data_IF_514900880434
#
_entry.id   IF_514900880434
#
_cell.length_a   1.000
_cell.length_b   1.000
_cell.length_c   1.000
_cell.angle_alpha   90.00
_cell.angle_beta   90.00
_cell.angle_gamma   90.00
#
_symmetry.space_group_name_H-M   'P 1'
#
loop_
_entity.id
_entity.type
_entity.pdbx_description
1 polymer ?
#
# COMPACT_ATOMS: atom_id res chain seq x y z
N UNK A 1 -1.43 6.75 -11.55
CA UNK A 1 -0.34 6.06 -10.55
C UNK A 1 0.32 7.50 -10.89
N UNK A 2 1.58 7.84 -10.12
CA UNK A 2 2.61 8.23 -10.04
C UNK A 2 3.76 7.27 -10.62
N UNK A 3 4.98 7.79 -11.23
CA UNK A 3 6.28 7.03 -11.37
C UNK A 3 7.35 8.30 -11.34
N UNK A 4 7.77 8.54 -9.85
CA UNK A 4 9.01 9.40 -9.78
C UNK A 4 10.11 9.24 -9.72
N UNK A 5 11.25 9.37 -10.78
CA UNK A 5 12.45 8.85 -11.27
C UNK A 5 13.49 9.89 -11.14
N UNK A 6 14.60 9.51 -9.73
CA UNK A 6 15.56 10.34 -9.32
C UNK A 6 17.10 9.63 -9.44
N UNK A 7 18.21 10.36 -9.30
CA UNK A 7 19.24 10.16 -10.05
C UNK A 7 19.89 8.77 -9.63
N UNK A 8 19.43 8.85 -7.99
CA UNK A 8 20.03 8.05 -7.05
C UNK A 8 19.20 7.45 -5.95
N UNK A 9 19.56 6.30 -5.16
CA UNK A 9 18.41 6.04 -3.92
C UNK A 9 18.23 7.47 -2.60
N UNK A 10 19.54 8.02 -2.60
CA UNK A 10 19.71 9.30 -1.75
C UNK A 10 18.62 10.08 -1.85
N UNK A 11 18.51 10.92 -3.40
CA UNK A 11 17.98 11.52 -3.80
C UNK A 11 16.09 11.10 -4.03
N UNK A 12 15.82 9.92 -4.13
CA UNK A 12 14.72 8.99 -4.05
C UNK A 12 14.17 9.16 -2.64
N UNK A 13 15.11 8.87 -1.69
CA UNK A 13 14.66 9.30 -0.36
C UNK A 13 14.42 9.83 0.42
N UNK A 14 15.40 11.47 -0.40
CA UNK A 14 15.10 12.98 -0.76
C UNK A 14 13.79 13.29 -0.29
N UNK A 15 12.95 13.22 -1.67
CA UNK A 15 12.01 13.21 -2.34
C UNK A 15 10.70 13.00 -1.25
N UNK A 16 10.65 11.43 -0.96
CA UNK A 16 9.93 10.97 -0.06
C UNK A 16 9.84 11.43 1.21
N UNK A 17 10.78 11.89 2.02
CA UNK A 17 10.96 12.05 2.61
C UNK A 17 10.60 13.58 3.16
N UNK A 18 10.80 14.43 2.09
CA UNK A 18 10.05 15.96 1.86
C UNK A 18 8.67 15.90 1.96
N UNK A 19 8.44 14.69 0.93
CA UNK A 19 6.51 14.45 0.23
C UNK A 19 5.99 14.42 1.88
N UNK A 20 6.25 13.13 2.60
CA UNK A 20 6.32 12.60 4.10
C UNK A 20 5.74 14.24 4.72
N UNK A 21 6.83 14.85 4.85
CA UNK A 21 6.70 16.19 5.52
C UNK A 21 5.57 16.69 5.43
N UNK A 22 5.54 17.67 3.86
CA UNK A 22 4.72 18.27 3.33
C UNK A 22 3.46 17.41 4.04
N UNK A 23 3.15 16.29 3.21
CA UNK A 23 1.80 15.57 3.85
C UNK A 23 1.27 15.66 5.44
N UNK A 24 2.32 15.33 6.36
CA UNK A 24 1.93 16.18 7.40
C UNK A 24 1.72 17.11 8.00
N UNK A 25 2.61 17.71 7.33
CA UNK A 25 2.02 19.43 7.60
C UNK A 25 1.10 20.03 7.19
N UNK A 26 0.82 19.75 5.98
CA UNK A 26 -0.62 19.75 5.59
C UNK A 26 -2.22 19.32 5.51
N UNK A 27 -1.33 18.38 6.85
CA UNK A 27 -2.70 17.36 7.72
C UNK A 27 -3.03 18.08 8.66
N UNK A 28 -2.09 18.98 9.00
CA UNK A 28 -1.99 19.71 10.49
C UNK A 28 -2.43 18.77 11.72
N UNK A 29 -2.09 17.83 12.14
CA UNK A 29 -2.72 16.96 12.93
C UNK A 29 -2.57 17.20 14.72
N UNK A 30 -3.41 16.84 14.97
CA UNK A 30 -3.93 17.11 16.32
C UNK A 30 -4.16 15.93 17.30
N UNK A 31 -4.25 16.31 19.05
CA UNK A 31 -4.61 14.78 19.42
C UNK A 31 -6.21 14.46 18.98
N UNK A 32 -7.25 15.32 18.52
CA UNK A 32 -8.45 14.83 18.80
C UNK A 32 -8.24 13.77 17.04
N UNK A 33 -7.38 14.60 15.87
CA UNK A 33 -7.47 14.24 15.01
C UNK A 33 -5.66 13.79 14.26
N UNK A 34 -5.10 12.51 14.72
CA UNK A 34 -3.65 12.26 14.06
C UNK A 34 -3.39 12.21 12.78
N UNK A 35 -2.80 12.07 12.77
CA UNK A 35 -2.30 11.60 10.87
C UNK A 35 -1.78 10.17 11.10
N UNK A 36 -2.17 9.47 10.48
CA UNK A 36 -2.35 8.21 10.56
C UNK A 36 -0.67 7.54 9.70
N UNK A 37 0.46 6.47 9.81
CA UNK A 37 1.41 6.56 9.04
C UNK A 37 1.70 5.37 8.95
N UNK A 38 1.24 4.14 7.86
CA UNK A 38 1.71 3.21 7.08
C UNK A 38 3.34 3.10 7.09
N UNK A 39 4.19 1.86 8.10
CA UNK A 39 5.68 2.02 8.01
C UNK A 39 6.13 0.77 7.66
N UNK A 40 7.39 0.64 6.42
CA UNK A 40 8.23 -0.66 5.96
C UNK A 40 9.80 -0.76 6.84
N UNK A 41 9.82 -1.77 7.15
CA UNK A 41 11.49 -1.99 7.48
C UNK A 41 12.20 -2.19 6.09
N UNK A 42 13.68 -2.73 6.67
CA UNK A 42 14.85 -3.19 5.49
C UNK A 42 15.50 -1.71 5.30
N UNK A 43 15.88 -2.15 4.15
CA UNK A 43 17.36 -1.05 3.81
C UNK A 43 16.75 0.13 2.80
N UNK A 44 15.89 -0.50 2.25
CA UNK A 44 14.60 0.64 1.40
C UNK A 44 14.44 2.18 2.35
N UNK A 45 13.82 2.05 3.23
CA UNK A 45 13.47 2.95 3.68
C UNK A 45 14.44 3.78 4.60
N UNK A 46 16.03 2.81 4.96
CA UNK A 46 16.55 3.54 6.27
C UNK A 46 17.56 5.26 5.51
N UNK A 47 17.00 5.64 4.50
CA UNK A 47 17.58 6.70 3.96
C UNK A 47 16.32 7.84 3.95
N UNK A 48 15.18 7.18 4.40
CA UNK A 48 14.22 8.25 4.24
C UNK A 48 14.17 8.80 6.48
N UNK A 49 14.13 7.95 7.00
CA UNK A 49 13.98 7.66 8.26
C UNK A 49 15.28 8.40 8.67
N UNK A 50 16.28 8.36 8.27
CA UNK A 50 17.74 9.53 8.37
C UNK A 50 17.07 10.37 8.11
N UNK A 51 16.85 11.46 7.63
CA UNK A 51 16.49 12.68 6.98
C UNK A 51 14.78 13.13 7.80
N UNK A 52 13.79 12.29 7.87
CA UNK A 52 13.18 12.60 8.56
C UNK A 52 13.37 12.91 10.28
N UNK A 53 14.20 12.27 10.51
CA UNK A 53 15.08 12.38 12.17
C UNK A 53 15.84 13.60 12.14
N UNK A 54 16.55 13.99 10.96
CA UNK A 54 17.65 15.20 10.73
C UNK A 54 16.59 16.55 10.72
N UNK A 55 15.31 16.30 9.95
CA UNK A 55 14.44 17.32 9.40
C UNK A 55 13.16 17.71 10.79
N UNK A 56 13.29 16.23 12.11
CA UNK A 56 12.39 16.63 13.22
C UNK A 56 13.65 17.20 14.32
N UNK A 57 14.94 16.83 14.32
CA UNK A 57 16.22 17.68 15.43
C UNK A 57 16.43 19.51 14.92
N UNK A 58 15.99 19.22 13.48
CA UNK A 58 16.34 20.99 12.85
C UNK A 58 15.01 22.13 13.19
N UNK A 59 14.07 21.28 13.81
CA UNK A 59 12.48 21.89 14.27
C UNK A 59 11.88 21.83 13.15
N UNK A 60 11.83 21.29 12.11
CA UNK A 60 11.08 21.64 10.74
C UNK A 60 10.20 20.73 10.76
N UNK A 61 9.81 19.59 12.00
CA UNK A 61 8.53 18.76 11.97
C UNK A 61 8.28 18.13 13.06
N UNK A 62 6.80 18.10 13.44
CA UNK A 62 6.66 16.97 15.05
C UNK A 62 6.35 15.40 14.45
N UNK A 63 5.96 14.84 15.16
CA UNK A 63 5.54 13.30 15.33
C UNK A 63 4.43 12.90 16.61
N UNK A 64 4.61 14.03 17.18
CA UNK A 64 3.70 14.28 18.53
C UNK A 64 2.32 13.39 18.41
N UNK A 65 2.02 13.99 17.02
CA UNK A 65 0.13 13.44 16.88
C UNK A 65 0.25 12.55 16.01
N UNK A 66 1.03 11.97 15.12
CA UNK A 66 1.17 10.86 14.30
C UNK A 66 1.11 9.24 14.94
N UNK A 67 0.39 8.57 14.72
CA UNK A 67 -0.04 7.80 14.52
C UNK A 67 0.76 6.31 13.45
N UNK A 68 1.05 5.25 14.21
CA UNK A 68 2.15 4.55 13.16
C UNK A 68 1.80 3.04 13.15
N UNK A 69 1.53 2.53 11.90
CA UNK A 69 1.46 1.34 11.63
C UNK A 69 2.49 0.43 10.90
N UNK A 70 3.51 -0.67 11.36
CA UNK A 70 3.88 -1.21 10.28
C UNK A 70 3.57 -2.51 9.94
N UNK A 71 4.03 -2.76 8.80
CA UNK A 71 3.60 -3.54 7.62
C UNK A 71 3.56 -5.04 8.68
N UNK A 72 4.62 -5.31 9.26
CA UNK A 72 5.04 -7.15 9.41
C UNK A 72 6.01 -7.05 10.76
N UNK A 73 6.41 -7.84 11.19
CA UNK A 73 7.22 -8.77 11.96
C UNK A 73 7.20 -10.27 12.16
N UNK A 74 8.11 -10.73 12.61
CA UNK A 74 8.57 -12.31 12.52
C UNK A 74 7.93 -13.02 13.46
N UNK A 75 7.50 -14.04 13.45
CA UNK A 75 6.71 -14.76 14.49
C UNK A 75 8.30 -15.89 14.78
N UNK A 76 8.10 -15.34 16.71
CA UNK A 76 8.79 -16.66 17.19
C UNK A 76 10.45 -15.80 17.50
N UNK A 77 10.41 -14.31 16.63
CA UNK A 77 11.84 -13.93 16.90
C UNK A 77 11.53 -13.10 18.68
N UNK A 78 12.68 -12.55 19.55
CA UNK A 78 12.20 -12.12 20.96
C UNK A 78 12.46 -10.80 20.31
N UNK A 79 11.30 -9.74 21.33
CA UNK A 79 11.05 -8.42 20.88
C UNK A 79 12.40 -7.48 20.43
N UNK A 80 13.60 -7.85 21.91
CA UNK A 80 14.37 -6.95 21.93
C UNK A 80 15.87 -7.82 21.14
N UNK A 81 14.93 -8.32 20.02
CA UNK A 81 16.36 -9.53 19.11
C UNK A 81 16.50 -7.93 18.24
N UNK A 82 18.64 -8.03 17.73
CA UNK A 82 18.77 -6.81 17.00
C UNK A 82 17.58 -7.16 15.70
N UNK A 83 17.71 -8.22 15.15
CA UNK A 83 16.79 -8.03 13.48
C UNK A 83 15.62 -8.36 13.72
N UNK A 84 14.74 -7.85 15.21
CA UNK A 84 12.97 -7.95 15.36
C UNK A 84 12.99 -6.55 14.58
N UNK A 85 11.93 -6.24 14.19
CA UNK A 85 11.25 -4.97 13.56
C UNK A 85 10.91 -3.89 14.84
N UNK A 86 10.71 -4.41 15.73
CA UNK A 86 10.51 -3.41 16.71
C UNK A 86 11.96 -3.09 16.87
N UNK A 87 13.49 -3.71 17.18
CA UNK A 87 14.19 -3.12 17.06
C UNK A 87 14.55 -2.36 16.17
N UNK A 88 14.83 -2.38 14.90
CA UNK A 88 14.73 -1.73 13.32
C UNK A 88 13.63 -0.28 13.83
N UNK A 89 12.97 -0.39 14.05
CA UNK A 89 12.25 0.75 13.70
C UNK A 89 12.77 1.88 15.38
N UNK A 90 12.85 1.35 16.52
CA UNK A 90 13.55 2.14 17.86
C UNK A 90 14.65 2.36 17.04
N UNK A 91 15.50 1.75 16.36
CA UNK A 91 17.09 2.02 16.38
C UNK A 91 16.97 3.12 15.13
N UNK A 92 16.50 2.66 14.01
CA UNK A 92 15.99 3.74 12.87
C UNK A 92 15.28 5.00 12.89
N UNK A 93 14.29 5.30 14.09
CA UNK A 93 13.82 6.25 13.77
C UNK A 93 12.92 6.27 15.00
N UNK A 94 12.06 5.63 15.77
CA UNK A 94 11.51 5.87 17.37
C UNK A 94 12.11 6.39 18.38
N UNK A 95 13.17 6.15 18.11
CA UNK A 95 13.94 6.49 19.44
C UNK A 95 14.72 8.11 19.21
N UNK A 96 14.57 8.28 18.23
CA UNK A 96 14.76 9.61 17.54
C UNK A 96 13.97 10.90 17.57
N UNK A 97 12.81 11.08 17.66
CA UNK A 97 11.87 11.60 17.41
C UNK A 97 10.64 11.28 18.25
N UNK A 98 9.69 12.85 18.28
CA UNK A 98 8.65 12.86 19.61
C UNK A 98 7.44 11.92 19.20
N UNK A 99 7.47 10.74 18.66
CA UNK A 99 6.17 9.99 18.33
C UNK A 99 6.32 9.15 20.02
N UNK A 100 4.82 9.31 20.32
CA UNK A 100 4.32 8.81 21.58
C UNK A 100 3.99 7.36 21.78
N UNK A 101 4.41 6.32 22.73
CA UNK A 101 4.78 5.26 22.51
C UNK A 101 3.15 4.39 21.90
N UNK A 102 2.14 4.74 23.17
CA UNK A 102 1.16 4.30 22.52
C UNK A 102 0.27 4.73 21.16
N UNK A 103 0.72 5.66 20.73
CA UNK A 103 0.53 5.92 18.94
C UNK A 103 1.55 4.89 17.80
N UNK A 104 2.33 4.18 18.72
CA UNK A 104 3.36 3.15 17.86
C UNK A 104 2.83 1.54 17.82
N UNK A 105 1.96 1.48 16.53
CA UNK A 105 1.43 -0.05 16.78
C UNK A 105 2.56 -0.90 15.54
N UNK A 106 3.02 -1.97 16.27
CA UNK A 106 3.87 -3.33 15.31
C UNK A 106 3.24 -4.29 15.93
N UNK A 107 2.82 -5.59 14.85
CA UNK A 107 2.61 -6.70 15.10
C UNK A 107 3.34 -7.30 16.23
N UNK A 108 2.42 -8.40 17.29
CA UNK A 108 2.96 -9.20 17.85
C UNK A 108 3.57 -10.40 17.62
N UNK A 109 4.44 -10.47 16.85
CA UNK A 109 4.72 -12.05 16.55
C UNK A 109 5.01 -13.06 17.26
N UNK A 110 4.79 -13.03 18.82
CA UNK A 110 4.99 -14.05 19.86
C UNK A 110 3.57 -13.85 20.74
N UNK A 111 2.75 -13.49 20.49
CA UNK A 111 1.38 -13.07 20.92
C UNK A 111 0.84 -14.73 20.95
N UNK A 112 0.26 -15.19 22.01
CA UNK A 112 -0.28 -16.38 22.19
C UNK A 112 -1.12 -16.56 21.19
N UNK A 113 -2.19 -15.90 20.70
CA UNK A 113 -3.09 -16.23 19.71
C UNK A 113 -2.80 -15.51 18.42
N UNK A 114 -1.95 -15.40 17.28
CA UNK A 114 -1.67 -14.85 16.06
C UNK A 114 -2.84 -13.99 15.66
N UNK A 115 -3.58 -14.66 15.26
CA UNK A 115 -4.89 -14.41 14.72
C UNK A 115 -5.41 -13.32 15.61
N UNK A 116 -6.13 -13.92 16.43
CA UNK A 116 -6.93 -12.47 17.43
C UNK A 116 -5.61 -11.22 17.48
N UNK A 117 -4.15 -11.36 17.18
CA UNK A 117 -3.50 -10.34 16.98
C UNK A 117 -3.42 -9.76 15.70
N UNK A 118 -3.79 -10.62 14.74
CA UNK A 118 -4.24 -9.72 13.32
C UNK A 118 -5.46 -9.07 13.36
N UNK A 119 -6.57 -9.52 13.69
CA UNK A 119 -8.04 -9.04 14.14
C UNK A 119 -8.36 -7.93 14.78
N UNK A 120 -7.12 -7.83 15.92
CA UNK A 120 -7.40 -6.62 16.95
C UNK A 120 -6.28 -5.45 16.22
N UNK A 121 -5.07 -5.70 15.57
CA UNK A 121 -4.36 -4.41 14.64
C UNK A 121 -5.10 -3.89 13.08
N UNK A 122 -5.87 -5.08 12.84
CA UNK A 122 -6.74 -4.21 11.57
C UNK A 122 -7.99 -3.44 12.43
N UNK A 123 -8.66 -4.18 13.55
CA UNK A 123 -9.38 -3.20 14.52
C UNK A 123 -8.71 -1.91 15.11
N UNK A 124 -7.51 -1.61 15.66
CA UNK A 124 -6.70 -0.60 15.74
C UNK A 124 -6.50 -0.03 14.43
N UNK A 125 -6.20 -0.09 12.97
CA UNK A 125 -6.31 0.63 12.44
C UNK A 125 -7.93 1.17 11.69
N UNK A 126 -8.50 0.81 12.06
CA UNK A 126 -10.34 1.15 11.84
C UNK A 126 -10.37 2.25 12.65
N UNK A 127 -10.19 2.27 14.12
CA UNK A 127 -10.57 3.01 15.41
C UNK A 127 -9.62 4.58 15.11
N UNK A 128 -8.51 4.31 14.08
CA UNK A 128 -8.17 5.81 13.39
C UNK A 128 -9.01 6.41 12.30
N UNK A 129 -9.69 5.61 11.76
CA UNK A 129 -10.73 6.02 10.63
C UNK A 129 -9.56 5.19 9.32
N UNK A 130 -8.76 4.85 9.64
CA UNK A 130 -7.88 3.98 8.14
C UNK A 130 -6.48 4.89 8.50
N UNK A 131 -5.39 4.52 7.17
CA UNK A 131 -4.05 5.36 7.22
C UNK A 131 -4.69 5.98 6.01
N UNK A 132 -3.74 7.35 6.42
CA UNK A 132 -3.53 8.49 5.67
C UNK A 132 -2.44 8.32 4.67
N UNK A 133 -1.46 7.80 4.34
CA UNK A 133 -0.07 7.68 3.94
C UNK A 133 0.37 6.29 4.45
N UNK A 134 0.46 5.27 3.14
CA UNK A 134 1.12 3.88 3.62
C UNK A 134 2.52 3.80 2.41
N UNK A 135 3.35 4.28 3.62
CA UNK A 135 4.96 3.88 2.66
C UNK A 135 5.23 2.70 3.22
N UNK A 136 5.51 1.84 1.47
CA UNK A 136 6.08 0.73 1.52
C UNK A 136 7.38 0.75 0.33
N UNK A 137 8.04 -0.75 0.61
CA UNK A 137 8.94 -1.31 -0.42
C UNK A 137 8.55 -2.23 -0.96
N UNK A 138 9.12 -2.96 -2.27
CA UNK A 138 8.90 -3.90 -2.93
C UNK A 138 9.98 -5.26 -2.51
N UNK A 139 9.68 -6.21 -2.45
CA UNK A 139 10.53 -7.33 -2.92
C UNK A 139 11.20 -7.21 -3.90
N UNK A 140 12.34 -7.93 -4.27
CA UNK A 140 12.61 -8.85 -5.75
C UNK A 140 11.93 -9.68 -6.49
N UNK A 141 11.05 -10.15 -5.77
CA UNK A 141 9.75 -10.93 -6.42
C UNK A 141 8.40 -10.39 -6.52
N UNK A 142 8.61 -8.74 -6.36
CA UNK A 142 7.46 -7.86 -6.46
C UNK A 142 6.47 -7.74 -5.02
N UNK A 143 6.57 -8.81 -3.93
CA UNK A 143 5.97 -8.37 -2.78
C UNK A 143 5.74 -7.57 -2.54
N UNK A 144 4.53 -6.77 -1.58
CA UNK A 144 4.46 -6.01 -0.62
C UNK A 144 4.50 -6.49 0.72
N UNK A 145 4.63 -5.89 1.60
CA UNK A 145 5.39 -6.49 3.01
C UNK A 145 5.46 -8.07 3.01
N UNK A 146 5.01 -8.92 3.70
CA UNK A 146 5.02 -10.18 3.46
C UNK A 146 4.07 -10.94 2.57
N UNK A 147 3.44 -9.90 1.84
CA UNK A 147 2.49 -10.60 0.45
C UNK A 147 3.71 -11.23 0.00
N UNK A 148 3.23 -12.38 -0.13
CA UNK A 148 4.66 -13.54 -0.65
C UNK A 148 3.56 -13.57 -2.19
N UNK A 149 4.31 -13.99 -3.48
CA UNK A 149 4.03 -14.72 -4.74
C UNK A 149 2.61 -15.88 -4.43
N UNK A 150 1.69 -15.59 -4.84
CA UNK A 150 0.07 -16.57 -4.69
C UNK A 150 -0.70 -15.35 -3.89
N UNK A 151 -0.04 -15.33 -3.08
CA UNK A 151 -0.71 -14.15 -2.09
C UNK A 151 -1.98 -13.76 -2.18
N UNK A 152 -3.39 -13.24 -1.90
CA UNK A 152 -4.79 -13.01 -2.28
C UNK A 152 -4.46 -11.55 -1.97
N UNK A 153 -4.99 -11.34 -3.52
CA UNK A 153 -5.04 -9.24 -3.77
C UNK A 153 -6.69 -8.76 -2.80
N UNK A 154 -6.73 -9.02 -2.16
CA UNK A 154 -7.73 -9.14 -1.48
C UNK A 154 -7.71 -9.47 0.04
N UNK A 155 -6.76 -9.82 0.23
CA UNK A 155 -6.16 -10.62 1.57
C UNK A 155 -5.92 -9.47 2.68
N UNK A 156 -6.00 -9.79 4.04
CA UNK A 156 -6.00 -8.91 5.40
C UNK A 156 -4.83 -9.46 5.96
N UNK A 157 -4.76 -8.68 7.04
CA UNK A 157 -3.53 -9.38 8.06
C UNK A 157 -3.82 -10.31 8.38
N UNK A 158 -2.59 -11.06 8.46
CA UNK A 158 -2.22 -12.55 8.89
C UNK A 158 -1.11 -13.29 8.92
N UNK A 159 -0.86 -14.32 9.43
CA UNK A 159 0.15 -15.13 9.40
C UNK A 159 0.56 -15.40 8.06
N UNK A 160 1.88 -15.45 7.41
CA UNK A 160 2.54 -15.73 6.72
C UNK A 160 3.78 -16.70 6.21
N UNK A 161 3.54 -17.69 6.12
CA UNK A 161 4.83 -18.23 5.96
C UNK A 161 5.74 -17.71 4.40
N UNK A 162 7.26 -17.36 4.89
CA UNK A 162 8.19 -16.19 3.90
C UNK A 162 7.96 -17.73 2.96
N UNK A 163 8.61 -16.70 1.71
CA UNK A 163 8.94 -17.45 1.09
C UNK A 163 10.86 -17.96 0.64
N UNK A 164 10.72 -18.91 0.09
CA UNK A 164 12.23 -19.20 -0.22
C UNK A 164 13.25 -18.10 -0.73
N UNK A 165 12.89 -17.13 -1.32
CA UNK A 165 13.33 -16.26 -1.81
C UNK A 165 13.57 -15.02 -0.76
N UNK A 166 12.95 -14.91 0.29
CA UNK A 166 13.02 -14.28 0.77
C UNK A 166 13.77 -14.10 2.02
N UNK A 167 13.71 -15.43 2.29
CA UNK A 167 14.58 -16.23 3.43
C UNK A 167 15.83 -16.05 2.89
N UNK A 168 16.72 -16.19 1.94
CA UNK A 168 17.85 -16.13 1.47
C UNK A 168 18.15 -14.45 1.27
N UNK A 169 17.17 -13.73 0.75
CA UNK A 169 17.33 -12.09 0.79
C UNK A 169 17.55 -11.88 2.11
N UNK A 170 17.03 -12.39 3.87
CA UNK A 170 17.14 -11.75 4.47
C UNK A 170 18.10 -12.78 5.21
N UNK A 171 18.98 -13.35 5.13
CA UNK A 171 19.96 -14.47 5.89
C UNK A 171 20.80 -13.75 5.82
N UNK A 172 21.24 -12.33 5.46
CA UNK A 172 22.45 -11.44 5.17
C UNK A 172 22.28 -10.81 7.12
N UNK A 173 21.00 -10.68 7.29
CA UNK A 173 21.13 -10.22 8.53
C UNK A 173 21.10 -11.45 9.95
N UNK A 174 20.80 -12.61 9.63
CA UNK A 174 21.02 -13.30 10.15
C UNK A 174 22.50 -13.83 10.28
N UNK A 175 22.91 -13.64 10.07
CA UNK A 175 24.72 -14.52 9.94
C UNK A 175 25.16 -15.08 8.74
N UNK A 176 23.82 -14.77 7.82
CA UNK A 176 23.87 -15.82 6.24
C UNK A 176 23.71 -16.93 6.70
N UNK A 177 22.99 -17.66 7.68
CA UNK A 177 22.81 -18.54 8.28
C UNK A 177 21.26 -18.76 7.51
N UNK A 178 20.40 -19.73 6.95
CA UNK A 178 19.00 -20.35 6.32
C UNK A 178 18.10 -20.40 7.48
N UNK A 179 18.85 -21.10 8.79
CA UNK A 179 17.76 -21.74 9.87
C UNK A 179 17.74 -20.62 10.64
N UNK A 180 18.57 -19.49 11.34
CA UNK A 180 18.09 -18.47 12.08
C UNK A 180 16.96 -17.25 11.67
N UNK A 181 16.93 -18.02 10.18
CA UNK A 181 15.43 -16.59 9.63
C UNK A 181 14.41 -17.33 10.13
N UNK A 182 13.36 -16.06 10.74
CA UNK A 182 12.29 -16.48 10.96
C UNK A 182 11.60 -17.02 9.72
N UNK A 183 10.71 -18.55 10.06
CA UNK A 183 9.92 -19.24 9.09
C UNK A 183 8.29 -19.07 8.80
N UNK A 184 7.91 -17.74 9.55
CA UNK A 184 7.01 -16.95 9.15
C UNK A 184 6.50 -15.54 10.05
N UNK A 185 6.31 -14.72 9.41
CA UNK A 185 5.87 -13.50 9.89
C UNK A 185 3.95 -13.62 9.81
N UNK A 186 3.85 -12.50 10.86
CA UNK A 186 2.97 -11.44 10.56
C UNK A 186 2.78 -10.54 9.24
N UNK A 187 1.73 -10.40 8.97
CA UNK A 187 2.04 -9.14 7.77
C UNK A 187 0.38 -8.62 7.78
N UNK A 188 0.15 -7.36 7.29
CA UNK A 188 -0.67 -6.75 6.70
C UNK A 188 -1.05 -7.14 5.89
N UNK A 189 -2.51 -7.42 4.92
CA UNK A 189 -2.81 -7.79 3.79
C UNK A 189 -2.44 -6.93 2.68
N UNK A 190 -2.86 -7.38 1.18
CA UNK A 190 -2.30 -6.59 0.02
C UNK A 190 -3.85 -5.39 0.50
N UNK A 191 -5.11 -6.00 0.48
CA UNK A 191 -6.27 -4.86 0.76
C UNK A 191 -6.01 -4.31 2.14
N UNK A 192 -5.48 -4.38 3.04
CA UNK A 192 -4.80 -3.22 4.03
C UNK A 192 -4.07 -2.37 3.92
N UNK A 193 -3.40 -2.42 2.98
CA UNK A 193 -2.03 -1.65 2.40
C UNK A 193 -3.30 -1.19 1.16
N UNK A 194 -4.04 -1.47 0.47
CA UNK A 194 -4.99 -0.94 -0.93
C UNK A 194 -6.56 0.12 0.09
N UNK A 195 -6.15 0.03 1.22
CA UNK A 195 -7.14 0.60 1.81
C UNK A 195 -6.79 1.96 2.49
N UNK A 196 -5.55 2.07 2.52
CA UNK A 196 -5.03 3.37 2.79
C UNK A 196 -5.32 4.92 1.66
N UNK A 197 -5.74 5.68 2.41
CA UNK A 197 -6.01 7.28 1.15
C UNK A 197 -4.87 7.30 -0.03
N UNK A 198 -3.21 6.94 0.41
CA UNK A 198 -2.63 7.28 0.01
C UNK A 198 -1.31 6.39 0.35
N UNK A 199 -0.58 5.34 -1.08
CA UNK A 199 0.58 4.48 -1.06
C UNK A 199 1.48 5.17 -1.50
N UNK A 200 2.79 5.33 -0.85
CA UNK A 200 3.83 5.53 -1.41
C UNK A 200 5.16 4.32 -1.52
N UNK A 201 5.79 3.91 -2.36
CA UNK A 201 6.46 2.96 -2.71
C UNK A 201 7.85 3.45 -3.07
N UNK A 202 8.63 3.14 -2.58
CA UNK A 202 10.47 3.14 -2.23
C UNK A 202 10.85 1.88 -3.52
N UNK A 203 11.56 2.25 -4.24
CA UNK A 203 12.27 1.07 -5.11
C UNK A 203 13.64 1.62 -5.29
N UNK A 204 14.32 0.85 -4.77
CA UNK A 204 15.83 1.50 -4.88
C UNK A 204 16.93 0.45 -5.63
N UNK A 205 18.01 0.57 -6.88
CA UNK A 205 18.60 -0.54 -7.20
C UNK A 205 18.23 -1.50 -8.30
N UNK A 206 19.05 -2.17 -8.74
CA UNK A 206 19.00 -2.63 -10.31
C UNK A 206 18.29 -4.28 -9.72
N UNK A 207 18.99 -4.61 -8.80
CA UNK A 207 17.80 -6.19 -7.96
C UNK A 207 16.42 -5.99 -8.06
N UNK A 208 15.81 -4.75 -7.99
CA UNK A 208 14.09 -4.45 -8.19
C UNK A 208 13.69 -4.15 -9.79
N UNK A 209 14.19 -4.09 -10.63
CA UNK A 209 13.80 -3.58 -11.64
C UNK A 209 12.95 -4.58 -12.33
N UNK A 210 13.21 -5.75 -12.46
CA UNK A 210 12.19 -6.95 -12.57
C UNK A 210 11.04 -6.95 -12.41
N UNK A 211 11.08 -6.83 -10.90
CA UNK A 211 9.71 -6.57 -10.23
C UNK A 211 9.17 -5.29 -10.34
N UNK A 212 9.74 -3.76 -10.23
CA UNK A 212 9.46 -2.65 -10.57
C UNK A 212 8.64 -3.28 -12.18
N UNK A 213 9.34 -3.50 -13.48
CA UNK A 213 8.71 -4.09 -14.98
C UNK A 213 7.07 -4.75 -14.69
N UNK A 214 7.26 -5.97 -14.10
CA UNK A 214 6.41 -6.67 -13.49
C UNK A 214 4.90 -6.02 -12.73
N UNK A 215 5.30 -5.01 -12.00
CA UNK A 215 4.18 -4.66 -11.64
C UNK A 215 3.66 -3.08 -11.84
N UNK A 216 4.37 -2.60 -12.52
CA UNK A 216 3.73 -1.22 -13.75
C UNK A 216 3.86 -1.58 -15.49
N UNK A 217 4.53 -2.59 -15.75
CA UNK A 217 4.27 -2.47 -16.91
C UNK A 217 3.08 -3.79 -17.22
N UNK A 218 3.53 -4.72 -16.71
CA UNK A 218 2.73 -6.04 -16.50
C UNK A 218 1.14 -5.96 -16.06
N UNK A 219 0.14 -6.78 -15.94
CA UNK A 219 -1.36 -6.57 -15.52
C UNK A 219 -0.79 -7.08 -14.47
N UNK A 220 -2.22 -6.87 -13.37
CA UNK A 220 -2.77 -6.90 -11.79
C UNK A 220 -2.33 -8.82 -12.03
N UNK A 221 -1.70 -9.27 -11.38
CA UNK A 221 -1.34 -11.00 -10.79
C UNK A 221 -0.61 -11.00 -9.60
N UNK A 222 -1.67 -11.72 -8.87
CA UNK A 222 -0.80 -12.15 -7.37
C UNK A 222 0.22 -13.13 -7.07
N UNK A 223 0.95 -13.33 -8.18
CA UNK A 223 2.62 -13.42 -8.20
C UNK A 223 2.98 -12.23 -8.29
N UNK A 224 2.82 -10.99 -8.30
CA UNK A 224 3.35 -9.70 -8.30
C UNK A 224 2.68 -8.61 -7.36
N UNK A 225 2.81 -8.87 -6.10
CA UNK A 225 1.70 -8.27 -5.20
C UNK A 225 1.06 -6.62 -4.99
N UNK A 226 3.02 -6.11 -5.16
CA UNK A 226 2.67 -4.74 -5.75
C UNK A 226 1.62 -4.60 -6.95
N UNK A 227 1.64 -5.45 -8.04
CA UNK A 227 0.60 -4.57 -8.87
C UNK A 227 -0.43 -4.59 -9.17
N UNK A 228 -0.96 -5.10 -7.87
CA UNK A 228 -2.60 -4.61 -7.23
C UNK A 228 -2.45 -2.89 -7.12
N UNK A 229 -1.10 -2.31 -6.97
CA UNK A 229 -1.14 -0.69 -7.22
C UNK A 229 -2.02 0.26 -8.11
N UNK A 230 -1.91 -0.64 -9.52
CA UNK A 230 -2.43 -0.49 -10.59
C UNK A 230 -4.49 0.05 -10.48
N UNK A 231 -4.96 -0.80 -9.34
CA UNK A 231 -6.29 -0.59 -8.80
C UNK A 231 -6.32 0.61 -7.58
N UNK A 232 -5.45 1.13 -7.08
CA UNK A 232 -5.16 1.92 -6.17
C UNK A 232 -5.50 3.70 -6.60
N UNK A 233 -6.26 4.13 -6.32
CA UNK A 233 -6.54 5.56 -6.82
C UNK A 233 -5.93 6.67 -6.82
N UNK A 234 -4.53 6.34 -5.51
CA UNK A 234 -3.50 7.41 -5.05
C UNK A 234 -2.23 6.74 -5.19
N UNK A 235 -1.80 5.97 -5.95
CA UNK A 235 -0.24 5.10 -5.95
C UNK A 235 0.31 6.27 -6.02
N UNK A 236 1.81 6.47 -5.96
CA UNK A 236 3.08 6.94 -5.84
C UNK A 236 4.84 6.20 -5.66
N UNK A 237 5.00 5.67 -6.62
CA UNK A 237 6.12 5.02 -6.78
C UNK A 237 7.16 5.77 -7.12
N UNK A 238 8.39 6.16 -6.34
CA UNK A 238 9.54 6.79 -6.31
C UNK A 238 10.83 5.40 -6.17
N UNK A 239 11.30 6.08 -7.40
CA UNK A 239 12.20 4.88 -7.51
C UNK A 239 14.08 5.57 -8.27
N UNK A 240 14.87 4.84 -8.32
CA UNK A 240 16.34 5.35 -8.56
C UNK A 240 16.61 4.88 -10.23
N UNK A 241 17.48 5.38 -10.81
CA UNK A 241 17.03 5.21 -12.40
C UNK A 241 18.23 3.79 -12.34
N UNK A 242 18.78 2.73 -11.33
CA UNK A 242 19.17 1.55 -11.61
C UNK A 242 17.91 0.64 -11.43
N UNK A 243 16.64 0.97 -11.21
CA UNK A 243 15.59 0.31 -10.68
C UNK A 243 14.69 0.41 -11.87
N UNK A 244 15.00 0.99 -12.74
CA UNK A 244 13.85 1.13 -14.57
C UNK A 244 15.14 0.65 -15.76
N UNK A 245 15.71 -0.34 -15.06
CA UNK A 245 16.61 -0.97 -16.15
C UNK A 245 15.72 -1.87 -16.93
N UNK A 246 15.04 -2.53 -16.58
CA UNK A 246 14.17 -3.79 -17.03
C UNK A 246 12.63 -2.63 -17.79
N UNK A 247 12.48 -1.45 -17.51
CA UNK A 247 11.49 -0.92 -18.38
C UNK A 247 11.94 -0.41 -19.27
N UNK A 248 10.65 -0.42 -20.12
CA UNK A 248 10.85 0.38 -21.50
C UNK A 248 10.92 1.72 -21.56
N UNK A 249 12.16 2.04 -22.65
CA UNK A 249 12.16 3.64 -22.94
C UNK A 249 10.98 4.77 -22.72
N UNK A 250 10.31 4.24 -23.13
CA UNK A 250 8.60 4.84 -23.83
C UNK A 250 8.34 4.96 -22.70
N UNK A 251 8.02 3.99 -21.29
CA UNK A 251 7.75 4.25 -19.89
C UNK A 251 8.55 5.30 -19.51
N UNK A 252 9.74 5.66 -19.44
CA UNK A 252 10.48 6.34 -18.96
C UNK A 252 10.22 7.74 -19.33
N UNK A 253 10.16 7.47 -20.96
CA UNK A 253 10.40 9.44 -20.82
C UNK A 253 8.75 9.76 -21.03
N UNK A 254 7.91 8.73 -20.47
CA UNK A 254 6.21 9.21 -20.34
C UNK A 254 6.05 9.83 -18.93
N UNK A 255 6.54 9.08 -18.07
CA UNK A 255 6.73 9.32 -16.75
C UNK A 255 7.24 11.22 -16.56
N UNK A 256 9.20 10.68 -16.90
CA UNK A 256 9.59 12.21 -16.66
C UNK A 256 8.73 13.46 -17.51
N UNK A 257 8.39 12.62 -18.22
CA UNK A 257 7.66 13.97 -19.45
C UNK A 257 6.72 14.68 -18.43
N UNK A 258 5.69 13.69 -17.97
CA UNK A 258 4.56 14.48 -17.33
C UNK A 258 4.78 15.05 -15.66
N UNK A 259 6.04 14.20 -15.20
CA UNK A 259 6.82 15.04 -14.01
C UNK A 259 7.25 16.91 -14.34
N UNK A 260 7.93 16.80 -15.40
CA UNK A 260 8.41 18.11 -15.98
C UNK A 260 7.41 19.08 -16.52
N UNK A 261 6.26 18.24 -17.25
CA UNK A 261 4.82 19.12 -17.42
C UNK A 261 4.20 19.93 -16.49
N UNK A 262 3.27 18.67 -15.17
CA UNK A 262 3.05 19.08 -14.35
C UNK A 262 3.77 20.06 -13.63
N UNK A 263 4.79 20.14 -13.02
CA UNK A 263 5.79 21.30 -12.34
C UNK A 263 6.07 22.54 -13.37
N UNK A 264 6.15 22.71 -14.33
CA UNK A 264 5.96 23.80 -15.24
C UNK A 264 4.85 24.51 -15.51
N UNK A 265 3.63 23.65 -15.38
CA UNK A 265 2.33 24.28 -15.78
C UNK A 265 1.75 24.68 -14.22
N UNK A 266 2.98 24.56 -12.72
CA UNK A 266 2.49 24.72 -11.52
C UNK A 266 1.36 23.87 -11.28
N UNK A 267 1.07 23.05 -11.83
CA UNK A 267 0.00 21.59 -11.51
C UNK A 267 0.76 20.95 -10.46
N UNK A 268 0.76 20.45 -9.59
CA UNK A 268 0.78 19.25 -8.10
C UNK A 268 -0.40 18.25 -8.90
N UNK A 269 0.28 17.03 -9.00
CA UNK A 269 -1.10 15.63 -8.67
C UNK A 269 -0.72 15.65 -7.60
N UNK A 270 -1.32 16.58 -6.80
CA UNK A 270 -1.89 16.11 -4.87
C UNK A 270 -3.15 15.48 -5.03
N UNK A 271 -3.23 15.06 -3.98
CA UNK A 271 -4.53 14.32 -3.17
C UNK A 271 -5.61 15.56 -3.08
N UNK A 272 -6.86 15.12 -3.58
CA UNK A 272 -8.07 16.02 -3.23
C UNK A 272 -7.79 16.66 -2.08
N UNK A 273 -8.23 17.90 -1.81
CA UNK A 273 -8.27 18.50 -0.42
C UNK A 273 -8.59 17.50 1.03
N UNK A 274 -10.01 16.93 0.72
CA UNK A 274 -10.66 16.54 1.38
C UNK A 274 -9.95 15.45 1.84
N UNK A 275 -9.25 14.53 1.32
CA UNK A 275 -8.10 13.11 1.52
C UNK A 275 -6.91 14.06 2.07
N UNK A 276 -6.40 15.20 1.87
CA UNK A 276 -5.33 15.56 1.97
C UNK A 276 -5.34 16.03 3.66
N UNK A 277 -6.21 17.31 3.85
CA UNK A 277 -6.31 17.42 4.90
C UNK A 277 -7.38 16.55 6.28
N UNK A 278 -7.54 15.47 5.48
CA UNK A 278 -8.56 14.61 6.46
C UNK A 278 -9.63 15.02 6.45
N UNK A 279 -10.68 14.50 7.16
CA UNK A 279 -12.23 15.65 7.10
C UNK A 279 -12.21 16.41 8.16
N UNK A 280 -11.91 17.68 7.61
CA UNK A 280 -12.23 18.46 8.28
C UNK A 280 -14.04 18.70 8.98
N UNK A 281 -13.70 18.16 10.50
CA UNK A 281 -14.95 18.66 11.18
C UNK A 281 -15.62 19.82 11.14
N UNK A 282 -16.45 19.43 10.65
CA UNK A 282 -17.48 20.90 10.17
C UNK A 282 -17.95 21.53 11.96
N UNK A 283 -17.17 22.53 12.44
CA UNK A 283 -17.51 23.09 13.26
C UNK A 283 -18.96 23.03 13.92
N UNK A 284 -19.11 22.24 15.08
CA UNK A 284 -20.69 21.93 15.51
C UNK A 284 -21.66 22.28 14.80
N UNK A 285 -21.70 21.02 13.86
CA UNK A 285 -23.40 20.84 13.66
C UNK A 285 -24.18 20.52 14.92
N UNK A 286 -24.68 21.53 16.08
CA UNK A 286 -25.60 21.13 16.91
C UNK A 286 -26.28 19.92 16.12
N UNK A 287 -26.37 18.30 17.08
CA UNK A 287 -27.33 17.76 16.16
C UNK A 287 -28.40 18.21 17.18
N UNK A 288 -29.48 18.90 15.87
CA UNK A 288 -30.49 19.28 16.72
C UNK A 288 -31.32 17.81 17.14
N UNK A 289 -32.22 17.58 18.58
CA UNK A 289 -33.02 16.36 18.62
C UNK A 289 -34.04 16.16 17.20
N UNK A 290 -33.97 15.06 16.53
CA UNK A 290 -34.98 14.67 15.89
C UNK A 290 -36.20 14.82 16.61
N UNK A 291 -37.21 15.44 15.63
CA UNK A 291 -38.33 15.29 16.05
C UNK A 291 -39.05 14.21 16.94
N UNK A 292 -39.21 13.63 18.11
CA UNK A 292 -40.01 12.69 18.45
C UNK A 292 -41.27 12.21 17.51
N UNK A 293 -40.75 11.84 16.85
CA UNK A 293 -42.10 10.99 15.65
C UNK A 293 -43.04 9.75 16.78
N UNK A 294 -43.78 10.27 17.47
CA UNK A 294 -45.15 9.15 18.13
C UNK A 294 -45.38 8.58 17.04
N UNK A 295 -45.20 7.41 16.22
CA UNK A 295 -45.55 6.57 15.72
C UNK A 295 -46.28 4.98 16.20
N UNK A 296 -47.10 4.56 16.78
CA UNK A 296 -47.22 3.09 17.04
C UNK A 296 -47.27 2.48 16.03
N UNK A 297 -46.66 1.30 16.55
CA UNK A 297 -46.32 0.28 15.59
C UNK A 297 -47.25 -0.55 14.58
N UNK A 298 -47.22 0.22 13.81
CA UNK A 298 -48.55 -0.81 12.67
C UNK A 298 -47.67 -1.94 11.95
N UNK A 299 -48.22 -3.48 12.89
CA UNK A 299 -47.42 -4.70 12.02
C UNK A 299 -48.35 -4.35 10.61
N UNK A 300 -47.39 -4.21 9.57
CA UNK A 300 -47.64 -4.57 7.96
C UNK A 300 -47.22 -6.05 7.94
N UNK A 301 -48.36 -6.88 7.57
CA UNK A 301 -48.49 -8.68 7.42
C UNK A 301 -47.13 -8.40 6.26
N UNK A 302 -46.72 -9.43 5.97
CA UNK A 302 -45.72 -9.93 5.08
C UNK A 302 -46.19 -9.64 3.91
N UNK A 303 -45.71 -9.13 2.75
CA UNK A 303 -46.54 -9.22 1.62
C UNK A 303 -45.76 -10.33 0.60
N UNK A 304 -46.36 -11.50 -0.23
CA UNK A 304 -45.71 -12.62 0.05
C UNK A 304 -44.90 -12.05 -1.45
N UNK A 305 -43.30 -11.64 -1.66
CA UNK A 305 -41.80 -11.65 -2.32
C UNK A 305 -42.52 -12.60 -3.93
N UNK A 306 -43.50 -12.54 -4.43
CA UNK A 306 -43.76 -13.03 -6.19
C UNK A 306 -42.48 -13.02 -6.65
N UNK A 307 -41.84 -13.40 -7.30
CA UNK A 307 -40.42 -13.44 -8.22
C UNK A 307 -40.87 -12.88 -9.26
N UNK A 308 -40.48 -11.58 -9.67
CA UNK A 308 -40.77 -10.91 -10.54
C UNK A 308 -39.20 -10.99 -11.65
N UNK A 309 -38.32 -12.05 -11.21
CA UNK A 309 -37.28 -12.26 -11.94
C UNK A 309 -37.56 -13.87 -13.06
N UNK A 310 -38.90 -14.18 -13.00
CA UNK A 310 -39.42 -14.98 -13.90
C UNK A 310 -40.17 -15.01 -14.57
N UNK A 311 -41.14 -13.83 -14.75
CA UNK A 311 -41.70 -13.17 -16.12
C UNK A 311 -41.16 -12.92 -17.23
N UNK A 312 -40.42 -13.24 -17.89
CA UNK A 312 -40.11 -13.34 -19.14
C UNK A 312 -41.00 -14.21 -20.13
N UNK A 313 -41.92 -13.54 -21.08
CA UNK A 313 -42.16 -14.59 -22.08
C UNK A 313 -41.44 -15.52 -22.59
N UNK A 314 -41.66 -16.86 -22.58
CA UNK A 314 -40.89 -17.74 -23.21
C UNK A 314 -40.50 -17.87 -24.63
N UNK A 315 -40.47 -17.21 -25.47
CA UNK A 315 -40.16 -17.35 -27.21
C UNK A 315 -39.38 -15.93 -27.37
N UNK A 316 -38.36 -15.86 -26.99
CA UNK A 316 -37.47 -15.16 -28.10
C UNK A 316 -35.90 -15.15 -26.84
N UNK A 317 -35.38 -16.37 -27.45
CA UNK A 317 -33.71 -17.21 -27.08
C UNK A 317 -33.19 -15.68 -28.37
N UNK A 318 -31.95 -14.93 -27.93
CA UNK A 318 -31.26 -14.30 -28.30
C UNK A 318 -30.53 -15.47 -29.08
N UNK A 319 -30.26 -15.41 -30.79
CA UNK A 319 -29.33 -15.90 -31.23
C UNK A 319 -28.46 -15.66 -30.97
N UNK A 320 -27.64 -16.41 -30.49
CA UNK A 320 -25.77 -16.41 -30.42
C UNK A 320 -25.57 -15.84 -31.73
N UNK A 321 -24.90 -14.93 -31.59
CA UNK A 321 -24.31 -14.24 -32.98
C UNK A 321 -23.21 -15.82 -33.57
N UNK A 322 -23.70 -16.22 -34.58
CA UNK A 322 -22.57 -17.34 -35.23
C UNK A 322 -21.25 -16.79 -35.51
N UNK A 323 -20.12 -17.09 -34.67
CA UNK A 323 -18.89 -17.07 -34.62
C UNK A 323 -18.63 -17.37 -36.29
N UNK A 324 -17.83 -16.50 -36.76
CA UNK A 324 -17.64 -16.82 -38.65
C UNK A 324 -16.33 -18.26 -38.18
N UNK A 325 -16.66 -18.97 -39.16
CA UNK A 325 -15.86 -20.06 -39.27
C UNK A 325 -14.06 -19.22 -39.19
N UNK A 326 -13.26 -20.30 -38.65
CA UNK A 326 -11.63 -20.22 -38.46
C UNK A 326 -11.32 -20.61 -39.71
N UNK A 327 -11.30 -19.61 -40.66
CA UNK A 327 -10.61 -19.64 -42.14
C UNK A 327 -8.42 -19.88 -42.01
N UNK A 328 -8.08 -20.84 -41.97
CA UNK A 328 -6.96 -21.34 -41.55
C UNK A 328 -6.21 -20.50 -42.79
N UNK A 329 -5.49 -19.47 -42.69
CA UNK A 329 -4.69 -18.16 -43.50
C UNK A 329 -3.28 -19.50 -43.66
N UNK A 330 -3.10 -20.02 -44.91
CA UNK A 330 -1.67 -20.94 -45.42
C UNK A 330 -1.29 -19.27 -45.82
N UNK A 331 0.49 -19.23 -45.30
CA UNK A 331 1.25 -18.43 -45.72
C UNK A 331 1.56 -18.56 -47.33
N UNK A 332 0.99 -19.63 -48.10
CA UNK A 332 0.73 -19.49 -49.21
C UNK A 332 0.03 -18.31 -50.60
N UNK A 333 -0.72 -17.18 -49.43
CA UNK A 333 -2.05 -16.52 -50.42
C UNK A 333 -1.16 -15.34 -50.26
N UNK A 334 0.41 -14.83 -49.84
CA UNK A 334 0.56 -13.64 -49.53
C UNK A 334 1.56 -13.54 -50.88
N UNK A 335 1.96 -14.15 -51.83
CA UNK A 335 2.74 -13.99 -53.03
C UNK A 335 1.91 -14.23 -54.19
N UNK A 336 1.52 -13.25 -54.26
CA UNK A 336 1.50 -12.86 -55.97
C UNK A 336 0.57 -11.11 -56.06
N UNK A 337 0.81 -10.34 -56.94
CA UNK A 337 1.78 -10.19 -57.63
C UNK A 337 1.57 -8.17 -57.96
N UNK A 338 3.24 -7.58 -58.21
CA UNK A 338 4.05 -6.47 -58.76
C UNK A 338 4.20 -5.78 -57.79
#
# INVERSE_FOLDING_TARGET
>A
MRLIIRDDPASASTYIANYIINRIKSFNPSPAHPFVLGLPTGSSPVGIYKILVEKYKAGEISFENVVTFNMDEYIGIPREHPESYHTFMYKHFFSHVNVHPKNIHILNGNAPDLEAECVAYEAAIKSFGGIDLFLGGIGPDGHIAFNEPGSSLASRTRVKTLAYDTIIANSRFFDNDLEKVPKMALTVGVQTVLEAREVVIIITGAHKALALQKCIEGGVNHMWTLSALQLHPHPMIVVDEDATLELQVKTVRYFKSIETVASSQGFEQILPSAIRTGPRDSAHKQIQPLPEVHESPTILAPKPLTSQLLSAPATEYPLRSVSPDLMPESMHARIAAY
#
